data_IF_416513109720
#
_entry.id   IF_416513109720
#
_cell.length_a   1.000
_cell.length_b   1.000
_cell.length_c   1.000
_cell.angle_alpha   90.00
_cell.angle_beta   90.00
_cell.angle_gamma   90.00
#
_symmetry.space_group_name_H-M   'P 1'
#
loop_
_entity.id
_entity.type
_entity.pdbx_description
1 polymer ?
#
# COMPACT_ATOMS: atom_id res chain seq x y z
N UNK A 1 22.94 -77.45 17.77
CA UNK A 1 22.62 -76.68 18.67
C UNK A 1 23.16 -75.17 18.20
N UNK A 2 22.43 -74.16 17.29
CA UNK A 2 22.78 -73.14 16.43
C UNK A 2 21.65 -72.50 17.36
N UNK A 3 22.46 -71.48 18.34
CA UNK A 3 21.61 -70.05 18.42
C UNK A 3 21.27 -68.82 17.72
N UNK A 4 20.52 -68.80 16.98
CA UNK A 4 20.32 -67.36 16.15
C UNK A 4 19.81 -66.35 17.63
N UNK A 5 20.74 -65.25 17.63
CA UNK A 5 20.55 -63.98 17.64
C UNK A 5 20.01 -63.08 16.81
N UNK A 6 18.59 -63.10 17.41
CA UNK A 6 17.71 -61.79 17.05
C UNK A 6 18.20 -60.62 17.16
N UNK A 7 19.03 -59.93 16.51
CA UNK A 7 18.73 -58.22 16.81
C UNK A 7 17.65 -57.29 16.60
N UNK A 8 17.34 -56.81 17.16
CA UNK A 8 15.76 -55.50 17.15
C UNK A 8 16.74 -54.58 17.09
N UNK A 9 16.55 -53.81 15.70
CA UNK A 9 17.05 -52.50 15.54
C UNK A 9 15.79 -51.82 16.04
N UNK A 10 15.79 -51.34 17.07
CA UNK A 10 15.03 -49.86 17.39
C UNK A 10 14.96 -48.76 16.48
N UNK A 11 14.71 -48.71 15.52
CA UNK A 11 14.89 -47.19 14.83
C UNK A 11 13.94 -46.37 15.59
N UNK A 12 14.46 -45.43 16.26
CA UNK A 12 14.28 -44.45 16.96
C UNK A 12 14.47 -43.46 16.07
N UNK A 13 13.00 -42.88 15.61
CA UNK A 13 12.47 -42.17 14.82
C UNK A 13 12.34 -40.37 15.86
N UNK A 14 13.53 -39.65 15.65
CA UNK A 14 14.20 -38.60 16.07
C UNK A 14 12.54 -37.65 15.19
N UNK A 15 11.85 -37.52 16.72
CA UNK A 15 11.00 -36.11 16.27
C UNK A 15 11.61 -35.13 16.57
N UNK A 16 13.18 -34.55 15.94
CA UNK A 16 13.77 -33.34 16.58
C UNK A 16 12.88 -31.98 15.85
N UNK A 17 12.79 -31.25 16.36
CA UNK A 17 12.48 -29.81 16.43
C UNK A 17 11.86 -28.80 16.81
N UNK A 18 10.82 -28.90 18.48
CA UNK A 18 10.24 -28.31 18.73
C UNK A 18 10.78 -28.74 20.32
N UNK A 19 11.56 -29.51 21.16
CA UNK A 19 11.17 -30.60 22.02
C UNK A 19 12.55 -29.70 23.25
N UNK A 20 13.92 -29.45 22.68
CA UNK A 20 14.85 -29.41 22.87
C UNK A 20 15.62 -28.04 23.67
N UNK A 21 15.06 -26.64 23.41
CA UNK A 21 15.50 -26.01 24.06
C UNK A 21 14.37 -25.27 25.02
N UNK A 22 14.85 -24.83 26.04
CA UNK A 22 13.56 -24.22 27.80
C UNK A 22 12.98 -25.35 27.78
N UNK A 23 12.18 -25.40 29.11
CA UNK A 23 10.93 -26.06 29.86
C UNK A 23 9.77 -25.09 29.41
N UNK A 24 9.29 -26.04 27.89
CA UNK A 24 7.87 -25.14 27.41
C UNK A 24 7.30 -26.02 28.21
N UNK A 25 6.60 -25.45 29.22
CA UNK A 25 5.62 -26.48 30.07
C UNK A 25 3.72 -25.74 29.32
N UNK A 26 4.01 -26.91 28.57
CA UNK A 26 1.99 -26.60 28.46
C UNK A 26 1.24 -26.46 29.37
N UNK A 27 0.00 -26.14 28.87
CA UNK A 27 -1.33 -25.49 29.77
C UNK A 27 -1.32 -26.95 30.77
N UNK A 28 -0.84 -27.20 32.07
CA UNK A 28 -1.43 -28.02 32.56
C UNK A 28 -2.71 -28.19 33.05
N UNK A 29 -3.42 -29.12 34.09
CA UNK A 29 -4.55 -29.58 34.63
C UNK A 29 -4.85 -28.48 35.84
N UNK A 30 -3.44 -28.17 36.72
CA UNK A 30 -3.59 -27.22 37.69
C UNK A 30 -3.63 -25.42 36.80
N UNK A 31 -2.61 -24.88 35.97
CA UNK A 31 -2.70 -24.13 35.25
C UNK A 31 -4.69 -23.53 34.88
N UNK A 32 -4.88 -24.30 34.04
CA UNK A 32 -6.25 -24.57 33.76
C UNK A 32 -6.93 -24.35 34.92
N UNK A 33 -7.21 -24.62 35.91
CA UNK A 33 -7.97 -24.51 37.38
C UNK A 33 -7.67 -23.08 37.49
N UNK A 34 -6.28 -22.59 37.76
CA UNK A 34 -5.85 -21.27 38.18
C UNK A 34 -6.58 -20.00 36.82
N UNK A 35 -6.70 -20.73 35.40
CA UNK A 35 -6.94 -19.63 34.72
C UNK A 35 -8.52 -19.98 34.39
N UNK A 36 -9.18 -20.78 34.89
CA UNK A 36 -10.58 -20.60 34.99
C UNK A 36 -11.35 -20.35 35.73
N UNK A 37 -10.45 -20.00 37.05
CA UNK A 37 -10.75 -19.60 38.23
C UNK A 37 -10.49 -18.12 38.69
N UNK A 38 -9.58 -17.48 37.38
CA UNK A 38 -9.09 -15.81 37.57
C UNK A 38 -10.47 -14.98 36.32
N UNK A 39 -11.73 -16.17 36.21
CA UNK A 39 -12.76 -15.30 35.10
C UNK A 39 -14.24 -15.60 35.93
N UNK A 40 -14.56 -14.71 36.24
CA UNK A 40 -16.25 -14.28 37.09
C UNK A 40 -17.03 -14.13 36.18
N UNK A 41 -18.37 -14.62 36.33
CA UNK A 41 -19.26 -14.43 35.61
C UNK A 41 -20.37 -13.32 36.54
N UNK A 42 -20.36 -11.94 35.96
CA UNK A 42 -20.84 -11.30 36.77
C UNK A 42 -21.93 -10.43 35.36
N UNK A 43 -23.16 -9.30 36.07
CA UNK A 43 -24.04 -8.70 35.07
C UNK A 43 -23.22 -8.16 33.88
N UNK A 44 -21.71 -7.79 33.71
CA UNK A 44 -21.22 -6.82 32.73
C UNK A 44 -20.96 -8.19 31.58
N UNK A 45 -19.92 -8.96 32.46
CA UNK A 45 -19.40 -9.99 31.55
C UNK A 45 -20.65 -11.12 30.78
N UNK A 46 -21.75 -11.16 31.43
CA UNK A 46 -23.11 -11.95 30.50
C UNK A 46 -23.04 -11.02 29.20
N UNK A 47 -23.58 -9.91 29.95
CA UNK A 47 -24.07 -8.70 28.84
C UNK A 47 -22.89 -8.24 27.50
N UNK A 48 -22.08 -8.70 27.90
CA UNK A 48 -20.87 -8.84 26.74
C UNK A 48 -20.99 -10.02 26.01
N UNK A 49 -21.06 -11.13 26.57
CA UNK A 49 -20.68 -12.46 26.15
C UNK A 49 -22.23 -12.43 25.10
N UNK A 50 -23.27 -12.46 25.35
CA UNK A 50 -24.48 -12.00 25.00
C UNK A 50 -24.45 -11.05 23.56
N UNK A 51 -23.85 -9.92 23.41
CA UNK A 51 -23.82 -8.87 22.26
C UNK A 51 -22.42 -9.91 21.41
N UNK A 52 -21.84 -10.18 22.18
CA UNK A 52 -20.62 -10.98 21.18
C UNK A 52 -21.01 -12.02 20.58
N UNK A 53 -21.51 -12.77 21.40
CA UNK A 53 -22.26 -14.25 20.72
C UNK A 53 -23.34 -14.26 19.22
N UNK A 54 -23.77 -12.83 19.06
CA UNK A 54 -24.30 -12.65 18.07
C UNK A 54 -23.72 -11.10 17.24
N UNK A 55 -22.86 -10.53 17.52
CA UNK A 55 -22.39 -9.50 16.99
C UNK A 55 -20.66 -9.18 16.92
N UNK A 56 -20.16 -8.40 15.97
CA UNK A 56 -18.65 -8.32 15.82
C UNK A 56 -18.43 -7.34 16.63
N UNK A 57 -17.03 -7.75 17.21
CA UNK A 57 -16.55 -6.41 18.92
C UNK A 57 -16.78 -5.34 17.87
N UNK A 58 -15.85 -5.07 16.67
CA UNK A 58 -15.94 -4.08 16.31
C UNK A 58 -17.13 -3.41 15.82
N UNK A 59 -17.99 -3.57 15.76
CA UNK A 59 -19.69 -3.35 15.85
C UNK A 59 -20.59 -2.77 17.29
N UNK A 60 -20.25 -3.39 18.06
CA UNK A 60 -20.53 -3.12 19.72
C UNK A 60 -19.57 -1.83 20.70
N UNK A 61 -18.57 -1.79 19.93
CA UNK A 61 -17.58 -1.24 21.01
C UNK A 61 -17.16 0.02 19.70
N UNK A 62 -18.03 0.86 18.94
CA UNK A 62 -18.29 2.00 18.44
C UNK A 62 -18.31 2.77 19.38
N UNK A 63 -17.22 3.91 19.48
CA UNK A 63 -17.42 4.63 20.42
C UNK A 63 -18.41 6.03 20.30
N UNK A 64 -19.32 5.95 20.60
CA UNK A 64 -20.52 7.44 20.31
C UNK A 64 -19.82 8.82 20.63
N UNK A 65 -19.59 8.48 21.24
CA UNK A 65 -19.12 10.13 21.63
C UNK A 65 -17.95 10.27 20.88
N UNK A 66 -16.91 9.65 20.22
CA UNK A 66 -15.92 9.68 18.76
C UNK A 66 -17.15 10.27 17.75
N UNK A 67 -17.99 9.65 17.83
CA UNK A 67 -18.80 9.73 16.03
C UNK A 67 -19.48 10.94 16.53
N UNK A 68 -20.25 11.22 17.42
CA UNK A 68 -21.23 11.90 17.75
C UNK A 68 -20.36 13.61 17.65
N UNK A 69 -18.89 13.69 18.32
CA UNK A 69 -17.73 14.87 18.09
C UNK A 69 -17.50 14.95 16.58
N UNK A 70 -17.97 14.17 15.43
CA UNK A 70 -17.44 14.65 14.07
C UNK A 70 -17.97 16.31 13.48
N UNK A 71 -17.21 16.83 12.85
CA UNK A 71 -17.18 17.76 12.65
C UNK A 71 -16.91 17.70 10.70
N UNK A 72 -17.32 18.32 10.00
CA UNK A 72 -16.90 18.11 8.85
C UNK A 72 -16.47 19.89 8.18
N UNK A 73 -16.46 20.58 8.74
CA UNK A 73 -16.07 21.78 8.19
C UNK A 73 -14.46 21.74 8.17
N UNK A 74 -13.96 22.78 7.60
CA UNK A 74 -12.44 22.83 7.39
C UNK A 74 -11.89 24.26 7.33
N UNK A 75 -11.06 25.03 7.96
CA UNK A 75 -10.48 26.50 7.73
C UNK A 75 -9.67 26.41 6.04
N UNK A 76 -9.03 25.15 5.83
CA UNK A 76 -8.01 25.17 4.43
C UNK A 76 -8.99 23.58 3.66
N UNK A 77 -9.58 23.92 2.32
CA UNK A 77 -9.84 22.85 1.78
C UNK A 77 -9.56 23.38 0.41
N UNK A 78 -8.83 22.37 -0.08
CA UNK A 78 -9.10 22.01 -1.93
C UNK A 78 -9.67 21.84 -2.34
N UNK A 79 -10.10 22.28 -3.96
CA UNK A 79 -11.20 22.07 -4.55
C UNK A 79 -11.14 20.49 -4.88
N UNK A 80 -12.55 20.26 -4.50
CA UNK A 80 -13.20 18.76 -4.58
C UNK A 80 -12.85 18.43 -5.55
N UNK A 81 -12.51 16.79 -6.06
CA UNK A 81 -12.52 16.60 -7.09
C UNK A 81 -13.69 15.26 -7.34
N UNK A 82 -14.18 14.30 -7.81
CA UNK A 82 -15.01 13.34 -8.28
C UNK A 82 -14.16 12.20 -8.07
N UNK A 83 -14.97 11.59 -6.92
CA UNK A 83 -13.99 10.64 -6.14
C UNK A 83 -14.32 9.37 -7.13
N UNK A 84 -12.73 9.03 -7.16
CA UNK A 84 -12.66 7.55 -7.85
C UNK A 84 -12.63 6.30 -7.26
N UNK A 85 -12.83 4.89 -7.75
CA UNK A 85 -13.23 3.95 -7.23
C UNK A 85 -12.69 3.04 -7.92
N UNK A 86 -11.13 2.66 -7.27
CA UNK A 86 -10.33 1.20 -7.14
C UNK A 86 -11.02 0.03 -6.91
N UNK A 87 -11.74 -0.49 -6.76
CA UNK A 87 -12.95 -1.48 -6.92
C UNK A 87 -12.30 -2.78 -5.96
N UNK A 88 -12.21 -3.90 -6.15
CA UNK A 88 -11.51 -4.60 -5.58
C UNK A 88 -10.42 -4.91 -5.96
N UNK A 89 -9.61 -4.44 -5.81
CA UNK A 89 -8.02 -4.18 -6.29
C UNK A 89 -7.38 -2.92 -5.67
N UNK A 90 -5.85 -3.52 -5.42
CA UNK A 90 -4.76 -2.83 -4.40
C UNK A 90 -4.21 -2.18 -5.02
N UNK A 91 -4.88 -0.77 -6.01
CA UNK A 91 -4.30 -0.28 -6.70
C UNK A 91 -4.11 1.64 -6.29
N UNK A 92 -4.21 1.52 -4.95
CA UNK A 92 -5.19 2.57 -3.99
C UNK A 92 -3.94 3.82 -4.42
N UNK A 93 -2.43 2.81 -4.18
CA UNK A 93 -1.21 4.12 -4.73
C UNK A 93 -1.57 4.88 -5.94
N UNK A 94 -1.63 4.31 -7.01
CA UNK A 94 -1.87 4.48 -8.50
C UNK A 94 -3.12 5.54 -8.24
N UNK A 95 -4.27 5.21 -7.84
CA UNK A 95 -5.15 6.44 -7.40
C UNK A 95 -5.56 7.64 -6.65
N UNK A 96 -4.28 7.61 -5.50
CA UNK A 96 -4.16 8.34 -5.20
C UNK A 96 -2.87 9.47 -5.86
N UNK A 97 -1.95 8.34 -6.51
CA UNK A 97 -1.15 9.18 -7.12
C UNK A 97 -1.57 10.12 -8.11
N UNK A 98 -2.69 9.63 -9.03
CA UNK A 98 -3.38 10.23 -10.13
C UNK A 98 -4.04 11.53 -9.82
N UNK A 99 -4.84 10.88 -8.53
CA UNK A 99 -5.50 11.85 -8.06
C UNK A 99 -5.00 13.35 -7.77
N UNK A 100 -3.73 13.09 -7.48
CA UNK A 100 -2.86 14.34 -6.86
C UNK A 100 -1.96 14.90 -8.60
N UNK A 101 -2.67 14.09 -9.46
CA UNK A 101 -2.23 15.03 -10.60
C UNK A 101 -3.15 15.50 -11.43
N UNK A 102 -4.35 15.02 -10.91
CA UNK A 102 -5.55 15.73 -12.10
C UNK A 102 -5.78 17.29 -11.56
N UNK A 103 -5.60 17.68 -10.68
CA UNK A 103 -5.92 19.49 -10.39
C UNK A 103 -4.62 20.38 -11.53
N UNK A 104 -3.75 19.57 -11.93
CA UNK A 104 -2.96 20.38 -12.79
C UNK A 104 -3.16 20.22 -14.14
N UNK A 105 -3.45 18.78 -14.60
CA UNK A 105 -4.12 18.49 -16.32
C UNK A 105 -5.47 19.18 -16.21
N UNK A 106 -6.45 19.69 -15.27
CA UNK A 106 -7.56 20.36 -15.18
C UNK A 106 -7.43 21.59 -15.77
N UNK A 107 -6.24 22.35 -14.94
CA UNK A 107 -6.00 23.59 -15.02
C UNK A 107 -4.90 23.94 -16.91
N UNK A 108 -4.21 22.95 -17.01
CA UNK A 108 -4.26 23.10 -18.12
C UNK A 108 -5.03 22.91 -19.30
N UNK A 109 -5.76 21.72 -19.39
CA UNK A 109 -7.08 21.50 -20.50
C UNK A 109 -8.06 22.31 -20.13
N UNK A 110 -8.06 23.04 -19.34
CA UNK A 110 -9.29 23.97 -18.72
C UNK A 110 -10.51 23.20 -18.83
N UNK A 111 -10.89 22.33 -18.40
CA UNK A 111 -11.56 21.33 -18.01
C UNK A 111 -12.08 21.43 -17.11
N UNK A 112 -14.12 20.81 -16.95
CA UNK A 112 -14.04 20.80 -15.77
C UNK A 112 -13.87 19.55 -14.76
N UNK A 113 -13.25 18.45 -15.10
CA UNK A 113 -12.52 17.53 -14.51
C UNK A 113 -12.19 16.20 -15.78
N UNK A 114 -11.21 15.60 -14.77
CA UNK A 114 -10.49 14.72 -15.81
C UNK A 114 -10.19 13.50 -15.22
N UNK A 115 -10.31 12.47 -15.35
CA UNK A 115 -9.78 11.33 -14.86
C UNK A 115 -9.07 10.39 -15.80
N UNK A 116 -7.60 9.94 -15.22
CA UNK A 116 -6.92 8.84 -15.81
C UNK A 116 -7.32 7.71 -16.03
N UNK A 117 -6.61 6.62 -17.30
CA UNK A 117 -7.12 5.52 -17.05
C UNK A 117 -6.12 4.55 -16.19
N UNK A 118 -6.54 4.26 -14.79
CA UNK A 118 -5.68 3.44 -14.26
C UNK A 118 -5.27 1.94 -14.81
N UNK A 119 -6.51 1.40 -15.47
CA UNK A 119 -6.03 0.38 -16.34
C UNK A 119 -5.03 0.36 -17.38
N UNK A 120 -4.70 1.34 -17.97
CA UNK A 120 -3.58 1.46 -19.01
C UNK A 120 -1.88 1.53 -17.97
N UNK A 121 -1.87 1.96 -16.78
CA UNK A 121 -0.69 2.10 -16.04
C UNK A 121 -0.70 1.30 -15.41
N UNK A 122 -1.81 0.15 -14.89
CA UNK A 122 -1.64 -1.34 -14.25
C UNK A 122 -1.56 -2.34 -15.29
N UNK A 123 -1.35 -2.52 -16.38
CA UNK A 123 -0.90 -3.22 -17.45
C UNK A 123 0.63 -3.09 -17.38
N UNK A 124 1.15 -1.82 -17.51
CA UNK A 124 2.50 -2.13 -17.25
C UNK A 124 2.61 -1.79 -15.80
N UNK A 125 2.30 -1.71 -15.22
CA UNK A 125 3.24 -2.04 -13.54
C UNK A 125 2.67 -3.60 -13.81
N UNK A 126 2.08 -4.77 -14.01
CA UNK A 126 1.56 -6.12 -13.73
C UNK A 126 3.04 -6.67 -14.83
N UNK A 127 3.32 -5.83 -15.74
CA UNK A 127 4.50 -6.41 -17.35
C UNK A 127 5.77 -6.11 -16.45
N UNK A 128 6.06 -4.81 -15.66
CA UNK A 128 7.32 -4.71 -14.96
C UNK A 128 7.83 -5.20 -13.80
N UNK A 129 6.65 -6.09 -13.13
CA UNK A 129 6.56 -6.72 -11.84
C UNK A 129 7.48 -7.51 -12.40
N UNK A 130 6.37 -8.29 -13.43
CA UNK A 130 6.86 -9.67 -13.37
C UNK A 130 8.11 -9.36 -14.34
N UNK A 131 8.19 -8.80 -14.75
CA UNK A 131 10.02 -8.24 -15.47
C UNK A 131 11.05 -8.46 -14.62
N UNK A 132 10.37 -7.58 -13.44
CA UNK A 132 11.47 -7.56 -11.65
C UNK A 132 11.36 -9.26 -11.23
N UNK A 133 10.12 -9.69 -11.00
CA UNK A 133 10.45 -11.60 -10.61
C UNK A 133 11.17 -11.62 -11.40
N UNK A 134 11.52 -12.15 -12.67
CA UNK A 134 12.31 -12.87 -13.24
C UNK A 134 13.71 -12.51 -13.24
N UNK A 135 14.16 -11.20 -13.11
CA UNK A 135 15.19 -10.80 -12.84
C UNK A 135 16.06 -11.13 -11.17
N UNK A 136 15.12 -11.11 -10.84
CA UNK A 136 14.93 -10.83 -9.18
C UNK A 136 15.21 -13.05 -9.03
N UNK A 137 14.53 -13.92 -9.86
CA UNK A 137 14.92 -15.36 -10.08
C UNK A 137 16.22 -15.40 -10.40
N UNK A 138 16.17 -15.23 -11.58
CA UNK A 138 17.69 -14.82 -11.93
C UNK A 138 18.96 -14.39 -11.18
N UNK A 139 18.76 -13.87 -10.66
CA UNK A 139 19.78 -12.67 -9.71
C UNK A 139 20.15 -14.12 -8.19
N UNK A 140 18.86 -14.52 -7.92
CA UNK A 140 18.88 -15.76 -6.97
C UNK A 140 18.94 -17.31 -7.37
N UNK A 141 19.22 -17.42 -8.86
CA UNK A 141 19.07 -18.75 -9.03
C UNK A 141 19.74 -19.99 -8.29
N UNK A 142 21.36 -19.32 -7.99
CA UNK A 142 22.47 -20.79 -6.92
C UNK A 142 21.83 -20.65 -5.74
N UNK A 143 20.97 -19.79 -5.02
CA UNK A 143 20.37 -19.82 -3.60
C UNK A 143 19.29 -21.36 -3.86
N UNK A 144 19.42 -21.93 -2.73
CA UNK A 144 18.09 -23.02 -1.91
C UNK A 144 16.89 -22.47 -2.55
N UNK A 145 15.76 -23.23 -3.20
CA UNK A 145 14.20 -22.68 -2.65
C UNK A 145 13.87 -22.26 -1.41
N UNK A 146 14.57 -22.78 -0.33
CA UNK A 146 14.33 -22.58 1.18
C UNK A 146 14.89 -21.15 1.60
N UNK A 147 15.73 -20.56 0.94
CA UNK A 147 16.42 -18.84 1.04
C UNK A 147 15.28 -18.02 0.69
N UNK A 148 15.44 -17.52 1.78
CA UNK A 148 14.48 -16.67 2.34
C UNK A 148 14.15 -15.20 1.14
N UNK A 149 14.92 -14.97 0.37
CA UNK A 149 15.08 -14.09 -0.76
C UNK A 149 14.14 -15.11 -1.53
N UNK A 150 14.52 -16.24 -1.75
CA UNK A 150 13.56 -17.12 -2.81
C UNK A 150 12.02 -17.18 -2.39
N UNK A 151 11.78 -17.46 -1.22
CA UNK A 151 10.49 -17.16 -0.67
C UNK A 151 10.07 -16.14 -0.98
N UNK A 152 10.59 -15.17 -1.12
CA UNK A 152 10.05 -13.42 -0.81
C UNK A 152 9.40 -13.53 -2.16
N UNK A 153 10.18 -13.81 -3.19
CA UNK A 153 10.20 -13.58 -4.59
C UNK A 153 8.43 -14.60 -5.27
N UNK A 154 9.04 -16.25 -4.69
CA UNK A 154 7.47 -17.05 -4.84
C UNK A 154 6.70 -16.55 -3.93
N UNK A 155 6.15 -15.87 -3.27
CA UNK A 155 5.20 -15.60 -2.57
C UNK A 155 3.92 -15.23 -3.09
N UNK A 156 4.77 -13.60 -3.80
CA UNK A 156 4.01 -12.66 -4.46
C UNK A 156 4.51 -12.10 -5.45
N UNK A 157 4.74 -12.67 -6.95
CA UNK A 157 5.46 -12.57 -7.99
C UNK A 157 5.38 -11.02 -8.40
N UNK A 158 3.50 -10.64 -8.84
CA UNK A 158 2.98 -9.40 -8.93
C UNK A 158 1.74 -9.25 -8.17
N UNK A 159 2.26 -8.63 -7.20
CA UNK A 159 1.23 -8.09 -5.83
C UNK A 159 1.02 -6.54 -6.86
N UNK A 160 -0.36 -6.27 -6.12
CA UNK A 160 -1.01 -5.27 -6.67
C UNK A 160 -0.54 -3.99 -6.23
N UNK A 161 0.14 -4.05 -5.15
CA UNK A 161 0.66 -3.17 -3.68
C UNK A 161 1.66 -2.51 -4.69
N UNK A 162 1.68 -0.95 -4.34
CA UNK A 162 3.16 -0.19 -4.85
C UNK A 162 3.73 0.85 -4.20
N UNK A 163 4.01 2.31 -4.70
CA UNK A 163 4.64 3.38 -3.98
C UNK A 163 4.53 4.18 -4.74
N UNK A 164 4.43 5.67 -4.36
CA UNK A 164 4.08 6.93 -5.12
C UNK A 164 5.66 6.73 -6.06
N UNK A 165 7.06 6.30 -5.73
CA UNK A 165 7.80 5.83 -6.90
C UNK A 165 7.73 5.43 -7.96
N UNK A 166 6.69 4.15 -7.80
CA UNK A 166 6.16 3.34 -8.88
C UNK A 166 5.31 4.08 -9.76
N UNK A 167 4.23 4.78 -9.44
CA UNK A 167 3.63 5.60 -10.55
C UNK A 167 4.17 6.36 -11.23
N UNK A 168 5.22 7.26 -10.85
CA UNK A 168 6.23 8.19 -10.78
C UNK A 168 6.93 7.92 -12.41
N UNK A 169 7.42 6.21 -12.06
CA UNK A 169 8.41 5.79 -12.89
C UNK A 169 7.54 5.22 -14.30
N UNK A 170 6.66 4.61 -14.07
CA UNK A 170 5.44 3.99 -14.93
C UNK A 170 5.31 5.18 -15.45
N UNK A 171 4.73 6.51 -15.29
CA UNK A 171 4.67 7.70 -15.94
C UNK A 171 5.59 8.27 -16.75
N UNK A 172 6.49 8.12 -16.65
CA UNK A 172 8.20 8.91 -16.87
C UNK A 172 8.28 7.80 -18.26
N UNK A 173 7.72 6.77 -17.88
CA UNK A 173 8.02 5.94 -19.47
C UNK A 173 7.39 5.23 -20.25
N UNK A 174 6.22 5.35 -19.53
CA UNK A 174 5.18 5.11 -20.33
C UNK A 174 3.65 6.23 -20.54
N UNK A 175 3.92 7.10 -19.98
CA UNK A 175 3.17 8.59 -20.02
C UNK A 175 1.84 8.09 -19.37
N UNK A 176 0.46 8.76 -19.85
CA UNK A 176 -0.76 8.41 -19.32
C UNK A 176 -1.76 8.81 -20.46
N UNK A 177 -2.92 8.27 -19.89
CA UNK A 177 -4.08 8.55 -21.27
C UNK A 177 -5.75 9.00 -20.19
N UNK A 178 -6.01 9.55 -21.30
CA UNK A 178 -8.05 9.50 -20.67
C UNK A 178 -8.38 8.72 -20.02
N UNK A 179 -8.96 8.23 -19.42
CA UNK A 179 -9.94 7.14 -19.03
C UNK A 179 -10.81 6.90 -19.88
N UNK A 180 -11.15 7.42 -21.09
CA UNK A 180 -12.04 6.91 -21.94
C UNK A 180 -11.44 6.47 -23.09
N UNK A 181 -9.58 6.44 -23.15
CA UNK A 181 -8.91 5.69 -24.01
C UNK A 181 -9.00 4.15 -24.18
N UNK A 182 -8.56 3.77 -22.84
CA UNK A 182 -8.88 2.60 -21.97
C UNK A 182 -9.14 2.62 -20.48
N UNK A 183 -10.70 2.35 -20.62
CA UNK A 183 -11.70 2.00 -19.07
C UNK A 183 -10.97 1.43 -18.86
N UNK A 184 -11.53 0.70 -17.23
CA UNK A 184 -11.88 0.43 -16.44
C UNK A 184 -12.67 -1.24 -16.75
N UNK A 185 -12.60 -2.32 -16.98
CA UNK A 185 -13.15 -3.30 -17.25
C UNK A 185 -13.31 -4.93 -15.99
N UNK A 186 -13.81 -5.50 -16.19
CA UNK A 186 -14.60 -6.27 -15.17
C UNK A 186 -12.56 -6.80 -14.84
N UNK A 187 -11.96 -7.25 -15.30
CA UNK A 187 -10.44 -7.89 -14.39
C UNK A 187 -9.66 -6.82 -14.34
N UNK A 188 -9.92 -5.52 -14.42
CA UNK A 188 -8.79 -4.25 -13.76
C UNK A 188 -9.54 -4.18 -12.97
N UNK A 189 -10.81 -4.09 -12.43
CA UNK A 189 -11.33 -4.10 -11.25
C UNK A 189 -11.96 -4.83 -10.32
N UNK A 190 -11.05 -6.13 -10.43
CA UNK A 190 -11.12 -7.87 -10.06
C UNK A 190 -9.49 -8.05 -10.26
N UNK A 191 -8.57 -7.87 -9.53
CA UNK A 191 -7.51 -8.06 -10.28
C UNK A 191 -7.25 -9.55 -9.29
N UNK A 192 -7.79 -10.20 -8.80
CA UNK A 192 -7.56 -11.41 -8.07
C UNK A 192 -7.05 -12.48 -9.20
N UNK A 193 -8.66 -12.53 -9.91
CA UNK A 193 -7.81 -13.69 -11.00
C UNK A 193 -6.64 -13.77 -11.97
N UNK A 194 -6.56 -12.32 -12.34
CA UNK A 194 -5.27 -12.13 -13.45
C UNK A 194 -4.18 -12.11 -12.24
N UNK A 195 -4.32 -11.65 -11.15
CA UNK A 195 -2.83 -11.62 -10.46
C UNK A 195 -2.45 -13.45 -10.26
N UNK A 196 -3.57 -14.01 -10.00
CA UNK A 196 -3.45 -15.44 -10.10
C UNK A 196 -2.86 -16.43 -11.01
N UNK A 197 -3.61 -15.90 -12.23
CA UNK A 197 -3.16 -16.77 -13.30
C UNK A 197 -1.39 -16.19 -13.88
N UNK A 198 -1.17 -14.99 -13.74
CA UNK A 198 0.12 -14.34 -13.20
C UNK A 198 1.05 -14.97 -12.87
N UNK A 199 0.94 -15.27 -11.64
CA UNK A 199 2.04 -15.87 -10.94
C UNK A 199 1.82 -17.12 -10.68
N UNK A 200 0.75 -17.51 -11.61
CA UNK A 200 0.89 -19.42 -11.55
C UNK A 200 2.14 -19.39 -12.85
N UNK A 201 1.63 -18.50 -13.77
CA UNK A 201 2.56 -18.59 -14.88
C UNK A 201 4.34 -17.99 -14.43
N UNK A 202 4.63 -17.26 -14.08
CA UNK A 202 5.84 -16.79 -13.22
C UNK A 202 6.60 -17.90 -12.85
N UNK A 203 5.41 -18.94 -11.57
CA UNK A 203 6.30 -19.54 -11.06
C UNK A 203 6.78 -20.73 -11.55
N UNK A 204 6.13 -21.00 -13.22
CA UNK A 204 6.50 -22.39 -14.16
C UNK A 204 7.68 -21.75 -14.87
N UNK A 205 7.83 -20.33 -15.20
CA UNK A 205 9.51 -19.50 -15.51
C UNK A 205 10.33 -19.90 -14.86
N UNK A 206 9.55 -19.39 -13.55
CA UNK A 206 11.05 -19.39 -12.63
C UNK A 206 11.54 -20.27 -11.71
N UNK A 207 10.46 -21.93 -12.37
CA UNK A 207 11.43 -23.07 -12.15
C UNK A 207 12.20 -23.73 -13.29
N UNK A 208 11.53 -22.97 -14.17
CA UNK A 208 12.96 -23.25 -15.76
C UNK A 208 14.13 -22.11 -15.45
N UNK A 209 13.74 -21.36 -15.67
CA UNK A 209 14.90 -20.29 -15.90
C UNK A 209 16.12 -21.23 -14.38
N UNK A 210 15.80 -21.61 -13.27
CA UNK A 210 16.31 -22.08 -11.70
C UNK A 210 17.19 -23.39 -12.38
N UNK A 211 16.20 -24.57 -13.12
CA UNK A 211 16.75 -25.46 -13.72
C UNK A 211 17.70 -25.31 -15.02
N UNK A 212 17.73 -24.32 -15.58
CA UNK A 212 18.46 -24.23 -17.13
C UNK A 212 20.07 -24.41 -16.84
N UNK A 213 20.34 -25.76 -17.45
CA UNK A 213 22.13 -26.04 -17.38
C UNK A 213 22.59 -24.78 -17.98
N UNK A 214 22.70 -23.94 -18.99
CA UNK A 214 23.64 -23.22 -20.08
C UNK A 214 22.73 -21.83 -19.96
N UNK A 215 23.66 -20.79 -19.42
CA UNK A 215 23.50 -19.54 -19.18
C UNK A 215 23.01 -19.08 -20.35
N UNK A 216 23.42 -19.60 -21.84
CA UNK A 216 23.18 -18.86 -23.21
C UNK A 216 21.48 -18.90 -23.63
N UNK A 217 20.76 -19.23 -22.66
CA UNK A 217 19.41 -19.86 -22.95
C UNK A 217 18.65 -18.83 -22.14
N UNK A 218 19.13 -18.57 -21.20
CA UNK A 218 18.18 -17.48 -20.05
C UNK A 218 17.54 -16.58 -20.36
N UNK A 219 18.00 -15.51 -21.48
CA UNK A 219 17.30 -14.37 -21.65
C UNK A 219 16.19 -14.47 -22.68
N UNK A 220 16.45 -15.89 -23.74
CA UNK A 220 15.19 -15.91 -24.30
C UNK A 220 14.33 -16.99 -23.68
N UNK A 221 14.68 -17.53 -22.49
CA UNK A 221 13.42 -17.87 -21.56
C UNK A 221 12.42 -16.68 -21.03
N UNK A 222 13.19 -16.02 -20.44
CA UNK A 222 12.68 -14.54 -19.85
C UNK A 222 11.91 -14.13 -20.73
N UNK A 223 12.35 -13.73 -22.10
CA UNK A 223 11.85 -12.97 -23.06
C UNK A 223 10.23 -13.76 -23.70
N UNK A 224 10.45 -15.51 -23.33
CA UNK A 224 9.02 -15.97 -23.89
C UNK A 224 8.22 -15.48 -22.88
N UNK A 225 8.63 -15.72 -21.12
CA UNK A 225 8.01 -15.78 -19.99
C UNK A 225 7.09 -14.27 -19.99
N UNK A 226 7.58 -13.29 -20.70
CA UNK A 226 7.06 -11.75 -20.50
C UNK A 226 6.36 -11.79 -21.74
N UNK A 227 6.65 -12.61 -23.15
CA UNK A 227 5.08 -12.46 -23.99
C UNK A 227 4.13 -13.07 -23.35
N UNK A 228 4.28 -14.66 -22.97
CA UNK A 228 3.04 -14.94 -21.77
C UNK A 228 2.20 -13.83 -21.09
N UNK A 229 3.02 -13.46 -20.40
CA UNK A 229 2.75 -12.39 -19.25
C UNK A 229 1.87 -11.30 -19.98
N UNK A 230 2.69 -10.87 -21.55
CA UNK A 230 1.66 -9.86 -22.11
C UNK A 230 0.55 -10.09 -22.61
N UNK A 231 0.64 -11.58 -22.97
CA UNK A 231 -0.94 -12.35 -23.76
C UNK A 231 -1.90 -12.12 -22.51
N UNK A 232 -1.72 -12.69 -21.60
CA UNK A 232 -2.85 -12.70 -20.05
C UNK A 232 -2.70 -11.43 -19.82
N UNK A 233 -1.99 -10.15 -20.19
CA UNK A 233 -2.67 -9.16 -19.98
C UNK A 233 -3.37 -8.44 -20.71
N UNK A 234 -2.96 -8.34 -21.99
CA UNK A 234 -3.78 -7.88 -23.14
C UNK A 234 -5.67 -8.93 -23.11
N UNK A 235 -4.89 -10.08 -23.03
CA UNK A 235 -6.88 -10.40 -22.63
C UNK A 235 -7.80 -10.04 -21.75
N UNK A 236 -6.76 -9.85 -20.57
CA UNK A 236 -7.83 -8.67 -19.80
C UNK A 236 -7.94 -7.63 -19.80
N UNK A 237 -6.98 -6.97 -19.87
CA UNK A 237 -7.17 -5.32 -20.12
C UNK A 237 -7.34 -4.94 -21.17
N UNK A 238 -6.88 -5.49 -22.74
CA UNK A 238 -7.07 -4.81 -23.51
C UNK A 238 -5.22 -4.42 -24.00
N UNK A 239 -5.09 -4.04 -25.18
CA UNK A 239 -3.92 -3.46 -25.49
C UNK A 239 -3.81 -1.95 -25.38
N UNK A 240 -2.33 -1.58 -24.46
CA UNK A 240 -2.17 -0.36 -24.16
C UNK A 240 -2.25 0.24 -25.74
N UNK A 241 -2.89 1.49 -25.70
CA UNK A 241 -2.64 2.16 -27.26
C UNK A 241 -1.04 3.03 -27.06
N UNK A 242 -0.55 2.94 -28.08
CA UNK A 242 0.94 3.77 -28.52
C UNK A 242 0.46 5.16 -28.87
N UNK A 243 -0.95 5.17 -29.35
CA UNK A 243 -1.36 6.59 -30.09
C UNK A 243 -3.07 6.38 -29.99
N UNK A 244 -3.15 7.64 -29.99
CA UNK A 244 -4.70 7.95 -29.45
C UNK A 244 -5.03 8.63 -30.31
N UNK A 245 -6.54 9.21 -30.79
CA UNK A 245 -7.07 10.66 -31.01
C UNK A 245 -8.22 11.13 -29.87
N UNK A 246 -8.23 11.97 -29.39
CA UNK A 246 -9.39 12.66 -28.49
C UNK A 246 -9.43 13.84 -28.85
N UNK A 247 -10.75 14.39 -28.13
CA UNK A 247 -11.19 15.83 -27.47
C UNK A 247 -12.28 15.57 -26.65
N UNK A 248 -12.16 16.91 -25.83
CA UNK A 248 -13.05 16.57 -25.00
C UNK A 248 -13.77 18.39 -24.89
N UNK A 249 -14.47 18.10 -23.62
CA UNK A 249 -15.30 19.77 -23.84
C UNK A 249 -14.70 20.40 -22.57
N UNK A 250 -14.27 21.56 -22.94
CA UNK A 250 -13.61 22.43 -21.78
C UNK A 250 -14.24 23.09 -20.76
N UNK A 251 -14.08 23.89 -19.47
CA UNK A 251 -15.33 24.21 -18.64
C UNK A 251 -16.29 25.06 -18.83
N UNK A 252 -15.93 26.05 -20.47
CA UNK A 252 -17.46 26.12 -20.68
C UNK A 252 -18.10 25.52 -21.10
N UNK A 253 -17.60 24.20 -21.24
CA UNK A 253 -18.80 23.41 -22.11
C UNK A 253 -18.37 23.51 -23.87
N UNK A 254 -17.67 24.21 -24.46
CA UNK A 254 -16.86 24.03 -25.88
C UNK A 254 -15.86 23.12 -26.54
N UNK A 255 -16.57 22.34 -27.27
CA UNK A 255 -15.58 20.80 -27.49
C UNK A 255 -14.95 21.58 -28.51
N UNK A 256 -13.38 20.87 -28.08
CA UNK A 256 -12.47 21.11 -28.71
C UNK A 256 -12.43 20.05 -30.09
N UNK A 257 -11.32 20.59 -30.84
CA UNK A 257 -11.06 19.45 -31.80
C UNK A 257 -10.29 18.26 -31.67
N UNK A 258 -10.30 17.66 -32.65
CA UNK A 258 -9.76 16.33 -32.72
C UNK A 258 -8.41 16.35 -32.25
N UNK A 259 -7.44 15.57 -31.37
CA UNK A 259 -5.94 15.94 -31.95
C UNK A 259 -5.47 14.75 -31.39
N UNK A 260 -4.49 14.44 -31.99
CA UNK A 260 -3.56 12.52 -31.66
C UNK A 260 -2.46 13.00 -30.57
N UNK A 261 -2.20 12.40 -30.11
CA UNK A 261 -1.18 12.06 -29.26
C UNK A 261 -0.83 10.91 -28.80
N UNK A 262 0.42 10.57 -28.35
CA UNK A 262 1.18 9.65 -27.97
C UNK A 262 0.76 10.00 -26.06
N UNK A 263 0.76 8.68 -25.42
CA UNK A 263 0.70 8.54 -23.70
C UNK A 263 1.87 9.72 -22.79
N UNK A 264 2.74 10.02 -23.78
CA UNK A 264 4.35 11.17 -23.11
C UNK A 264 3.55 12.16 -23.60
N UNK A 265 3.00 12.54 -24.86
CA UNK A 265 3.26 14.05 -25.29
C UNK A 265 2.02 14.43 -24.57
N UNK A 266 0.97 13.50 -24.12
CA UNK A 266 -0.06 14.16 -23.36
C UNK A 266 0.10 13.91 -22.07
N UNK A 267 1.32 12.95 -21.57
CA UNK A 267 1.68 13.30 -20.72
C UNK A 267 2.26 15.01 -19.73
N UNK A 268 3.24 15.34 -20.65
CA UNK A 268 4.34 16.44 -21.05
C UNK A 268 2.99 17.58 -21.41
N UNK A 269 2.53 17.54 -21.95
CA UNK A 269 1.62 18.65 -22.38
C UNK A 269 0.20 18.82 -21.60
N UNK A 270 -0.88 18.00 -21.07
CA UNK A 270 -2.07 18.26 -20.54
C UNK A 270 -1.25 17.65 -18.55
N UNK A 271 -0.64 17.14 -18.33
CA UNK A 271 -0.47 16.92 -17.08
C UNK A 271 1.15 17.81 -16.96
N UNK A 272 2.38 17.60 -17.11
CA UNK A 272 3.28 18.73 -16.98
C UNK A 272 4.31 18.63 -15.91
N UNK A 273 4.24 17.89 -14.52
CA UNK A 273 4.08 17.63 -13.97
C UNK A 273 5.73 17.51 -13.50
N UNK A 274 6.79 18.23 -12.70
CA UNK A 274 8.03 17.89 -12.51
C UNK A 274 7.88 16.45 -11.48
N UNK A 275 7.95 15.41 -11.94
CA UNK A 275 7.64 13.85 -10.66
C UNK A 275 9.11 13.95 -10.41
N UNK A 276 10.10 14.42 -10.53
CA UNK A 276 11.23 14.02 -10.02
C UNK A 276 11.30 15.08 -8.92
N UNK A 277 10.40 15.85 -8.74
CA UNK A 277 10.48 17.07 -7.55
C UNK A 277 9.52 16.54 -6.20
N UNK A 278 9.41 15.18 -6.73
CA UNK A 278 8.71 14.60 -5.51
C UNK A 278 9.65 13.50 -4.67
N UNK A 279 9.27 14.09 -2.99
CA UNK A 279 10.35 13.04 -2.30
C UNK A 279 9.27 12.03 -1.15
N UNK A 280 9.32 11.17 -0.76
CA UNK A 280 9.22 10.01 -0.24
C UNK A 280 9.42 10.58 1.38
N UNK A 281 8.92 10.90 2.33
CA UNK A 281 9.03 11.22 3.98
C UNK A 281 8.03 10.60 4.69
N UNK A 282 9.14 9.40 5.75
CA UNK A 282 8.38 8.66 6.44
C UNK A 282 8.66 9.05 7.57
N UNK A 283 7.74 9.02 8.36
CA UNK A 283 8.16 8.50 10.21
C UNK A 283 7.88 7.16 10.68
N UNK A 284 8.92 6.53 10.84
CA UNK A 284 9.13 5.45 11.79
C UNK A 284 9.81 5.36 12.81
N UNK A 285 9.16 5.04 13.87
CA UNK A 285 9.92 5.31 15.01
C UNK A 285 10.81 4.28 15.45
N UNK A 286 10.75 3.10 15.35
CA UNK A 286 11.92 1.93 15.51
C UNK A 286 12.91 2.56 14.73
N UNK A 287 13.07 3.61 14.12
CA UNK A 287 14.34 3.75 13.26
C UNK A 287 14.52 4.94 13.88
N UNK A 288 16.16 5.00 13.35
CA UNK A 288 17.05 6.46 13.25
C UNK A 288 16.34 7.55 12.84
N UNK A 289 15.92 8.44 13.19
CA UNK A 289 15.57 10.03 12.56
C UNK A 289 16.78 10.51 11.55
N UNK A 290 16.35 11.43 10.51
CA UNK A 290 17.53 12.11 9.68
C UNK A 290 18.24 10.85 9.16
N UNK A 291 17.88 9.54 9.05
CA UNK A 291 18.38 8.94 7.99
C UNK A 291 17.71 8.63 6.53
N UNK A 292 18.54 8.29 5.15
CA UNK A 292 18.07 8.13 4.24
C UNK A 292 17.75 6.29 4.08
N UNK A 293 16.61 5.92 3.88
CA UNK A 293 16.33 4.39 3.76
C UNK A 293 16.05 3.73 2.08
N UNK A 294 16.15 2.93 1.61
CA UNK A 294 15.91 2.24 0.63
C UNK A 294 15.31 0.59 1.13
N UNK A 295 14.47 0.08 0.27
CA UNK A 295 14.22 -0.93 0.14
C UNK A 295 14.48 -2.04 -0.81
N UNK A 296 14.96 -3.32 -0.74
CA UNK A 296 15.69 -3.46 -2.01
C UNK A 296 13.84 -4.52 -2.81
N UNK A 297 14.50 -4.48 -4.22
CA UNK A 297 13.18 -4.94 -5.16
C UNK A 297 11.79 -3.55 -4.78
N UNK A 298 11.89 -2.65 -3.56
CA UNK A 298 10.89 -1.76 -4.05
C UNK A 298 10.94 -0.75 -4.84
N UNK A 299 11.11 -1.28 -6.12
CA UNK A 299 10.66 -0.29 -7.79
C UNK A 299 9.64 -1.63 -8.88
N UNK A 300 9.35 -0.13 -9.26
CA UNK A 300 8.16 -0.67 -10.76
C UNK A 300 9.01 -0.68 -11.52
N UNK A 301 9.87 0.01 -12.10
CA UNK A 301 10.53 -0.62 -13.25
C UNK A 301 11.84 -0.75 -13.09
N UNK A 302 12.20 -1.80 -13.94
CA UNK A 302 13.87 -2.63 -13.39
C UNK A 302 15.04 -1.90 -13.78
N UNK A 303 14.91 -0.85 -14.92
CA UNK A 303 16.29 0.32 -15.09
C UNK A 303 15.54 1.42 -14.60
N UNK A 304 15.17 1.62 -13.48
CA UNK A 304 14.32 3.47 -13.13
C UNK A 304 14.98 2.97 -11.44
N UNK A 305 14.79 3.84 -10.70
CA UNK A 305 14.70 4.09 -9.08
C UNK A 305 13.87 3.54 -8.49
N UNK A 306 13.86 2.75 -7.33
CA UNK A 306 13.25 2.16 -6.49
C UNK A 306 12.90 3.37 -5.38
N UNK A 307 12.03 2.33 -4.29
CA UNK A 307 11.68 3.93 -3.18
C UNK A 307 13.77 4.03 -2.30
N UNK A 308 13.06 4.93 -2.44
CA UNK A 308 14.00 6.45 -1.47
C UNK A 308 13.32 7.09 -0.43
N UNK A 309 13.37 6.99 0.43
CA UNK A 309 12.76 8.24 1.76
C UNK A 309 13.59 8.50 2.68
N UNK A 310 13.20 9.47 3.00
CA UNK A 310 13.69 9.83 4.71
C UNK A 310 12.98 9.30 5.95
N UNK A 311 13.91 9.08 6.49
CA UNK A 311 12.91 9.05 7.66
C UNK A 311 13.13 10.31 8.88
N UNK A 312 11.81 10.94 9.03
CA UNK A 312 11.88 12.40 9.92
C UNK A 312 11.07 12.03 10.88
N UNK A 313 10.77 13.14 12.26
CA UNK A 313 9.92 12.91 13.20
C UNK A 313 8.47 13.49 12.83
N UNK A 314 7.65 12.74 13.86
CA UNK A 314 6.21 13.42 12.52
C UNK A 314 5.45 14.15 12.86
N UNK A 315 6.39 15.74 13.95
CA UNK A 315 5.93 16.73 13.73
C UNK A 315 6.80 17.30 12.23
N UNK A 316 7.79 17.29 12.18
CA UNK A 316 8.05 17.70 10.97
C UNK A 316 7.76 17.18 9.73
N UNK A 317 7.05 15.67 9.43
CA UNK A 317 6.27 15.28 9.01
C UNK A 317 4.47 16.18 8.26
N UNK A 318 4.24 16.07 9.31
CA UNK A 318 2.96 17.09 9.81
C UNK A 318 3.16 18.52 9.38
N UNK A 319 3.78 19.24 9.77
CA UNK A 319 4.63 20.48 8.95
C UNK A 319 4.54 20.51 7.45
N UNK A 320 5.72 19.80 6.57
CA UNK A 320 5.56 19.25 5.41
C UNK A 320 4.08 18.97 4.66
N UNK A 321 3.14 18.02 5.48
CA UNK A 321 1.88 17.78 4.70
C UNK A 321 0.72 19.70 4.72
N UNK A 322 1.08 20.47 5.91
CA UNK A 322 0.52 21.20 6.12
C UNK A 322 1.00 22.66 5.09
N UNK A 323 2.64 22.49 5.16
CA UNK A 323 2.85 23.42 4.22
C UNK A 323 2.48 23.40 2.57
N UNK A 324 2.13 21.84 2.17
CA UNK A 324 1.36 21.81 0.86
C UNK A 324 0.55 22.38 0.92
N UNK A 325 -0.59 21.58 1.41
CA UNK A 325 -1.78 22.47 1.57
C UNK A 325 -1.78 23.86 1.89
N UNK A 326 -0.69 24.14 2.60
CA UNK A 326 -1.26 26.15 2.16
C UNK A 326 -0.98 27.00 1.00
N UNK A 327 0.49 25.90 -0.10
CA UNK A 327 0.93 25.92 -1.46
C UNK A 327 -0.47 25.55 -2.11
N UNK A 328 -1.73 25.02 -1.57
CA UNK A 328 -2.35 24.41 -2.38
C UNK A 328 -2.29 23.76 -3.15
N UNK A 329 -1.42 22.55 -2.61
CA UNK A 329 -1.16 20.80 -3.38
C UNK A 329 -1.30 20.04 -2.48
N UNK A 330 -2.19 18.91 -3.00
CA UNK A 330 -2.60 17.94 -2.33
C UNK A 330 -1.36 16.94 -2.09
N UNK A 331 -1.34 16.53 -1.02
CA UNK A 331 -0.81 15.36 -0.47
C UNK A 331 -0.93 14.13 -0.72
N UNK A 332 -0.11 13.03 -1.44
CA UNK A 332 -0.29 11.49 -1.52
C UNK A 332 0.14 11.20 -0.12
N UNK A 333 -0.44 10.14 0.62
CA UNK A 333 -0.09 10.29 1.71
C UNK A 333 -0.60 8.55 1.98
N UNK A 334 0.51 7.62 2.71
CA UNK A 334 0.34 6.49 3.15
C UNK A 334 0.00 5.80 4.28
N UNK A 335 -0.87 5.15 5.27
CA UNK A 335 -1.35 4.94 6.28
C UNK A 335 -1.54 3.87 6.31
N UNK A 336 -1.77 3.23 7.94
CA UNK A 336 -2.39 1.71 8.17
C UNK A 336 -4.03 2.02 8.40
N UNK A 337 -4.68 1.92 7.14
CA UNK A 337 -6.10 2.53 7.40
C UNK A 337 -6.84 1.37 7.91
N UNK A 338 -6.89 0.41 8.10
CA UNK A 338 -7.74 -0.38 9.00
C UNK A 338 -8.10 -0.07 10.79
N UNK A 339 -7.00 0.38 10.88
CA UNK A 339 -7.10 0.78 12.63
C UNK A 339 -8.08 1.96 12.88
N UNK A 340 -8.41 2.10 14.00
CA UNK A 340 -9.19 3.25 14.81
C UNK A 340 -10.15 4.07 13.59
N UNK A 341 -10.36 3.33 12.35
CA UNK A 341 -11.31 4.08 11.20
C UNK A 341 -12.66 3.25 10.92
N UNK A 342 -13.65 3.89 10.55
CA UNK A 342 -14.95 3.30 10.28
C UNK A 342 -15.41 4.24 8.73
N UNK A 343 -14.95 3.12 7.87
CA UNK A 343 -15.59 3.67 6.36
C UNK A 343 -16.80 4.11 6.21
N UNK A 344 -18.03 3.13 6.64
CA UNK A 344 -19.19 3.75 6.67
C UNK A 344 -19.68 5.10 7.31
N UNK A 345 -18.80 5.59 7.99
CA UNK A 345 -19.61 7.20 8.79
C UNK A 345 -18.11 8.34 8.40
N UNK A 346 -17.06 7.64 7.65
CA UNK A 346 -15.47 8.51 7.02
C UNK A 346 -14.95 9.27 8.18
N UNK A 347 -14.70 8.27 9.27
CA UNK A 347 -14.30 8.65 10.22
C UNK A 347 -12.85 8.34 10.61
N UNK A 348 -11.67 8.66 11.12
CA UNK A 348 -10.74 8.16 11.80
C UNK A 348 -10.08 8.61 12.84
N UNK A 349 -10.53 8.36 14.15
CA UNK A 349 -10.00 8.88 15.32
C UNK A 349 -9.55 7.85 16.08
N UNK A 350 -8.41 7.64 16.99
CA UNK A 350 -8.00 6.96 18.41
C UNK A 350 -9.52 6.64 19.23
N UNK A 351 -9.22 6.17 19.91
CA UNK A 351 -10.18 5.30 20.87
C UNK A 351 -11.67 5.81 20.14
N UNK A 352 -11.78 5.24 18.73
CA UNK A 352 -13.04 5.25 17.99
C UNK A 352 -13.86 3.74 18.55
N UNK A 353 -12.84 2.53 19.08
CA UNK A 353 -13.66 1.27 18.97
C UNK A 353 -12.74 0.96 20.69
N UNK A 354 -13.53 0.85 21.85
CA UNK A 354 -13.96 1.01 23.29
C UNK A 354 -13.47 -0.79 23.54
N UNK A 355 -12.45 -1.43 23.40
CA UNK A 355 -11.97 -2.34 23.66
C UNK A 355 -11.71 -2.53 24.92
N UNK A 356 -11.33 -1.38 25.79
CA UNK A 356 -11.09 -1.66 27.04
C UNK A 356 -12.33 -1.81 28.09
N UNK A 357 -13.16 -0.84 27.68
CA UNK A 357 -14.53 -1.20 28.47
C UNK A 357 -14.95 -2.37 27.88
N UNK A 358 -14.99 -2.84 27.01
CA UNK A 358 -15.20 -4.23 26.26
C UNK A 358 -15.13 -5.37 26.91
N UNK A 359 -13.88 -5.58 27.44
CA UNK A 359 -12.97 -6.99 28.12
C UNK A 359 -12.35 -6.54 29.29
N UNK A 360 -12.67 -5.14 29.94
CA UNK A 360 -12.05 -4.94 31.27
C UNK A 360 -10.49 -5.03 31.18
N UNK A 361 -9.93 -4.56 30.32
CA UNK A 361 -8.44 -4.97 30.34
C UNK A 361 -8.00 -3.75 29.47
N UNK A 362 -6.63 -3.09 29.72
CA UNK A 362 -5.84 -2.19 28.82
C UNK A 362 -5.29 -3.06 27.50
N UNK A 363 -5.69 -1.93 26.12
CA UNK A 363 -5.43 -2.24 25.18
C UNK A 363 -3.96 -1.30 24.64
N UNK A 364 -2.89 -1.40 25.23
CA UNK A 364 -1.87 -0.50 25.55
C UNK A 364 -0.60 -1.16 24.40
N UNK A 365 -0.19 -0.49 22.92
CA UNK A 365 0.01 -0.61 22.24
C UNK A 365 1.16 0.70 21.76
N UNK A 366 2.76 1.51 22.51
CA UNK A 366 2.80 2.42 21.60
C UNK A 366 3.23 2.83 20.05
N UNK A 367 3.25 3.19 19.45
CA UNK A 367 3.61 3.09 18.10
C UNK A 367 4.63 3.10 17.65
N UNK A 368 5.83 3.04 18.24
CA UNK A 368 7.31 2.03 18.11
C UNK A 368 6.72 1.00 18.60
N UNK A 369 6.61 0.41 19.59
CA UNK A 369 5.95 -1.17 20.16
C UNK A 369 5.19 -1.39 18.61
N UNK A 370 4.31 -1.08 18.42
CA UNK A 370 3.25 -1.34 17.24
C UNK A 370 4.22 -1.85 16.09
N UNK A 371 5.50 -0.78 15.27
CA UNK A 371 5.88 -1.36 14.36
C UNK A 371 7.02 -2.36 14.35
N UNK A 372 7.58 -2.09 15.80
CA UNK A 372 8.56 -3.11 16.87
C UNK A 372 8.11 -4.91 16.25
N UNK A 373 6.38 -4.77 16.49
CA UNK A 373 5.46 -6.12 16.87
C UNK A 373 4.97 -6.58 15.68
N UNK A 374 4.88 -5.68 14.31
CA UNK A 374 4.21 -5.94 12.75
C UNK A 374 2.89 -5.36 13.25
N UNK A 375 2.40 -4.89 13.80
CA UNK A 375 0.81 -4.93 14.22
C UNK A 375 0.98 -3.58 13.34
N UNK A 376 1.66 -2.23 13.03
CA UNK A 376 1.33 -1.10 12.12
C UNK A 376 1.96 -1.60 11.30
N UNK A 377 1.69 -1.34 9.77
CA UNK A 377 2.13 -1.41 8.35
C UNK A 377 1.72 -0.69 7.31
N UNK A 378 1.78 0.20 6.76
CA UNK A 378 1.54 0.71 5.57
C UNK A 378 0.32 0.14 4.61
N UNK A 379 -1.44 0.40 4.88
CA UNK A 379 -1.76 -1.00 4.31
C UNK A 379 -2.59 0.00 3.27
N UNK A 380 -2.37 1.18 3.00
CA UNK A 380 -3.49 1.94 1.95
C UNK A 380 -2.76 3.43 1.70
N UNK A 381 -2.81 4.23 0.64
CA UNK A 381 -2.46 4.78 0.03
C UNK A 381 -3.57 6.28 -0.49
N UNK A 382 -3.88 7.61 0.35
CA UNK A 382 -5.41 8.10 -0.15
C UNK A 382 -4.32 9.73 -0.36
N UNK A 383 -5.35 10.45 -0.35
CA UNK A 383 -4.61 12.11 -0.35
C UNK A 383 -4.81 12.95 0.35
N UNK A 384 -4.14 13.60 1.07
CA UNK A 384 -4.73 15.00 1.88
C UNK A 384 -5.18 16.02 0.99
N UNK A 385 -6.25 16.72 1.41
CA UNK A 385 -6.97 17.85 0.50
C UNK A 385 -7.33 19.48 1.27
N UNK A 386 -7.24 18.63 2.52
CA UNK A 386 -7.81 20.26 3.43
C UNK A 386 -7.35 20.16 5.02
N UNK A 387 -7.62 21.01 5.56
CA UNK A 387 -7.26 20.91 6.93
C UNK A 387 -8.14 22.05 7.84
N UNK A 388 -8.13 21.56 9.20
CA UNK A 388 -9.04 22.37 10.18
C UNK A 388 -7.46 22.88 10.88
N UNK A 389 -7.88 23.92 11.38
CA UNK A 389 -6.46 24.47 12.39
C UNK A 389 -7.42 24.86 13.55
N UNK A 390 -7.05 25.16 14.21
CA UNK A 390 -7.35 25.42 15.76
C UNK A 390 -6.30 25.99 16.48
N UNK A 391 -6.20 27.28 16.88
CA UNK A 391 -5.19 27.82 17.75
C UNK A 391 -3.58 27.62 16.95
N UNK A 392 -3.67 27.55 15.75
CA UNK A 392 -2.69 27.50 14.73
C UNK A 392 -2.06 26.17 14.77
N UNK A 393 -2.72 25.42 15.10
CA UNK A 393 -2.49 24.02 14.84
C UNK A 393 -3.51 22.78 13.90
N UNK A 394 -3.03 21.93 13.29
CA UNK A 394 -3.79 20.77 13.06
C UNK A 394 -4.90 20.31 13.61
N UNK A 395 -6.01 20.23 13.75
CA UNK A 395 -6.93 19.40 14.66
C UNK A 395 -7.54 18.52 13.87
N UNK A 396 -8.05 18.56 12.43
CA UNK A 396 -8.46 17.19 11.37
C UNK A 396 -8.09 17.18 10.42
N UNK A 397 -7.64 16.14 9.30
CA UNK A 397 -7.26 16.93 8.27
C UNK A 397 -8.73 16.02 7.09
N UNK A 398 -8.81 16.76 5.92
CA UNK A 398 -9.91 15.88 4.95
C UNK A 398 -8.51 15.08 4.03
N UNK A 399 -9.60 13.71 3.87
CA UNK A 399 -8.70 12.78 3.25
C UNK A 399 -9.68 12.58 2.59
N UNK A 400 -9.07 12.66 0.86
CA UNK A 400 -10.13 12.11 -0.20
C UNK A 400 -9.40 10.41 -0.30
N UNK A 401 -9.99 9.32 -0.70
CA UNK A 401 -10.53 8.17 -0.90
C UNK A 401 -10.59 7.70 -2.13
N UNK A 402 -10.45 6.75 -2.55
CA UNK A 402 -10.43 6.05 -3.71
C UNK A 402 -11.31 4.66 -3.65
N UNK A 403 -12.48 4.50 -2.76
CA UNK A 403 -13.40 3.33 -2.72
C UNK A 403 -15.11 3.80 -3.04
N UNK A 404 -14.95 4.81 -4.42
CA UNK A 404 -15.98 5.46 -4.64
C UNK A 404 -16.89 6.40 -3.65
N UNK A 405 -17.80 7.33 -4.21
CA UNK A 405 -18.31 8.38 -3.44
C UNK A 405 -19.82 7.58 -2.37
N UNK A 406 -19.75 5.84 -2.89
CA UNK A 406 -21.12 5.86 -1.78
C UNK A 406 -20.12 5.52 -0.54
N UNK A 407 -18.61 5.01 -0.50
CA UNK A 407 -17.51 5.05 0.79
C UNK A 407 -17.80 5.98 0.99
N UNK A 408 -17.41 6.10 2.58
CA UNK A 408 -16.84 6.84 3.41
C UNK A 408 -17.85 7.97 3.66
N UNK A 409 -17.86 9.30 3.92
CA UNK A 409 -18.68 10.84 3.69
C UNK A 409 -18.40 10.81 2.18
N UNK A 410 -19.27 10.22 1.25
CA UNK A 410 -19.13 10.51 -0.38
C UNK A 410 -17.80 10.44 -0.61
N UNK A 411 -17.22 9.88 -0.34
CA UNK A 411 -15.86 9.29 -0.85
C UNK A 411 -14.42 10.10 0.47
N UNK A 412 -14.90 10.52 1.27
CA UNK A 412 -13.95 11.33 2.22
C UNK A 412 -13.90 11.07 3.55
N UNK A 413 -13.14 10.56 4.17
CA UNK A 413 -12.61 10.56 5.72
C UNK A 413 -12.33 11.85 6.20
N UNK A 414 -12.84 11.90 7.77
CA UNK A 414 -12.38 13.14 8.56
C UNK A 414 -11.67 12.36 9.85
N UNK A 415 -9.94 12.99 8.98
CA UNK A 415 -9.11 12.77 9.83
C UNK A 415 -8.80 13.67 11.34
N UNK A 416 -8.76 12.98 12.16
CA UNK A 416 -7.98 13.49 13.92
C UNK A 416 -7.26 13.82 13.43
N UNK A 417 -6.11 14.67 14.16
CA UNK A 417 -4.96 14.79 13.80
C UNK A 417 -4.42 14.28 15.05
N UNK A 418 -4.51 13.43 15.96
CA UNK A 418 -4.20 12.41 16.75
C UNK A 418 -4.25 11.06 15.90
N UNK A 419 -4.84 10.65 15.34
CA UNK A 419 -4.89 9.74 13.80
C UNK A 419 -4.19 9.82 13.72
N UNK A 420 -3.72 10.58 12.70
CA UNK A 420 -2.28 11.20 11.86
C UNK A 420 -1.13 10.55 12.65
N UNK A 421 -0.84 11.62 14.00
CA UNK A 421 0.24 10.88 14.53
C UNK A 421 0.51 9.56 14.55
N UNK A 422 -0.78 8.99 14.53
CA UNK A 422 -0.85 6.90 15.41
C UNK A 422 -0.23 6.44 14.62
N UNK A 423 -1.15 6.69 13.16
CA UNK A 423 -1.03 5.40 11.82
C UNK A 423 -0.92 6.25 10.54
N UNK A 424 -0.44 7.56 9.86
CA UNK A 424 0.06 7.74 9.32
C UNK A 424 1.32 7.53 9.01
N UNK A 425 2.20 6.90 8.16
CA UNK A 425 3.71 6.49 7.93
C UNK A 425 4.41 7.31 6.95
N UNK A 426 3.65 7.43 6.20
CA UNK A 426 4.38 8.57 4.60
C UNK A 426 3.75 9.59 4.14
N UNK A 427 4.33 10.48 3.76
CA UNK A 427 4.15 11.52 2.76
C UNK A 427 4.82 11.76 1.93
N UNK A 428 4.32 12.37 0.61
CA UNK A 428 4.93 12.37 -0.26
C UNK A 428 4.93 14.44 -0.91
N UNK A 429 5.82 14.80 -0.51
CA UNK A 429 5.70 16.25 -0.60
C UNK A 429 6.82 16.97 -2.17
N UNK A 430 6.34 17.55 -2.83
CA UNK A 430 7.17 18.30 -3.28
C UNK A 430 8.36 19.16 -2.64
N UNK A 431 9.21 19.01 -3.74
CA UNK A 431 11.20 19.97 -3.14
C UNK A 431 10.88 21.37 -2.62
N UNK A 432 9.87 22.31 -3.22
CA UNK A 432 9.69 23.20 -2.98
C UNK A 432 8.92 23.95 -1.57
N UNK A 433 8.51 22.61 -0.64
CA UNK A 433 7.80 22.56 0.67
C UNK A 433 8.95 22.24 1.74
N UNK A 434 10.04 21.61 1.25
CA UNK A 434 11.14 20.59 1.92
C UNK A 434 11.89 21.63 2.36
N UNK A 435 12.49 22.39 3.55
CA UNK A 435 13.28 22.61 3.93
C UNK A 435 14.63 22.69 3.97
N UNK A 436 15.89 23.07 3.36
CA UNK A 436 16.89 22.42 3.35
C UNK A 436 17.65 21.71 4.55
N UNK A 437 17.05 22.01 5.00
CA UNK A 437 17.87 20.84 6.79
C UNK A 437 17.73 19.63 6.42
N UNK A 438 15.77 19.12 6.19
CA UNK A 438 15.60 17.28 5.43
C UNK A 438 16.12 17.32 4.57
N UNK A 439 16.06 18.10 3.39
CA UNK A 439 16.55 17.98 1.96
C UNK A 439 18.18 17.55 1.88
N UNK A 440 18.88 17.92 2.95
CA UNK A 440 19.87 17.52 2.82
C UNK A 440 20.55 16.09 3.26
N UNK A 441 19.53 15.59 4.00
CA UNK A 441 19.17 13.74 4.10
C UNK A 441 19.63 13.04 2.62
N UNK A 442 18.34 13.76 1.63
CA UNK A 442 18.84 12.85 0.20
C UNK A 442 19.74 12.93 -0.09
N UNK A 443 20.86 13.84 0.10
CA UNK A 443 22.42 14.02 -0.61
C UNK A 443 23.15 12.83 0.08
N UNK A 444 22.96 11.27 1.16
CA UNK A 444 23.53 10.41 1.56
C UNK A 444 23.16 9.57 0.72
N UNK A 445 24.02 8.29 1.55
CA UNK A 445 23.97 6.99 0.59
C UNK A 445 22.67 6.29 1.68
N UNK A 446 21.27 5.79 0.57
CA UNK A 446 20.21 4.76 1.28
C UNK A 446 20.63 3.53 2.07
N UNK A 447 20.67 3.43 3.28
CA UNK A 447 20.46 2.42 4.04
C UNK A 447 19.62 1.29 3.40
N UNK A 448 20.18 0.05 2.63
CA UNK A 448 19.21 -0.53 2.22
C UNK A 448 18.56 -1.54 2.68
N UNK A 449 16.94 -1.58 2.60
CA UNK A 449 16.36 -2.85 3.41
C UNK A 449 16.29 -4.14 3.25
N UNK A 450 15.87 -5.17 4.03
CA UNK A 450 15.69 -6.19 3.14
C UNK A 450 14.08 -6.07 2.65
N UNK A 451 13.67 -6.47 1.26
CA UNK A 451 12.61 -6.88 0.64
C UNK A 451 10.89 -7.42 1.43
N UNK A 452 11.53 -8.38 2.30
CA UNK A 452 10.69 -8.38 3.24
C UNK A 452 10.31 -7.61 4.46
N UNK A 453 11.11 -5.87 4.81
CA UNK A 453 10.59 -4.96 5.59
C UNK A 453 9.30 -4.68 5.43
N UNK A 454 8.41 -4.53 6.85
CA UNK A 454 7.15 -3.60 6.73
C UNK A 454 7.07 -2.47 5.48
N UNK A 455 8.18 -1.54 4.68
CA UNK A 455 7.55 -0.69 4.44
C UNK A 455 8.29 -0.80 2.81
N UNK A 456 8.08 -1.97 2.84
CA UNK A 456 8.39 -2.86 1.25
C UNK A 456 6.81 -2.93 0.51
N UNK A 457 6.44 -2.02 -0.30
CA UNK A 457 5.01 -1.30 -1.09
C UNK A 457 4.15 -1.08 -0.14
N UNK A 458 2.71 -0.63 -0.22
CA UNK A 458 1.88 -0.75 0.86
C UNK A 458 1.24 -2.57 0.55
N UNK A 459 1.23 -2.67 1.66
CA UNK A 459 0.70 -4.12 1.46
C UNK A 459 -0.98 -4.42 1.37
N UNK A 460 -1.65 -4.41 0.88
CA UNK A 460 -3.04 -5.57 0.67
C UNK A 460 -3.05 -6.21 0.94
N UNK A 461 -3.94 -6.41 2.17
CA UNK A 461 -3.98 -8.05 2.68
C UNK A 461 -5.53 -8.33 2.54
#
# INVERSE_FOLDING_TARGET
MRSIITIVILAAFAASGFAAESGKKGIDEEMLKELAASFTWNAHTRAVHNALSTHDARDITQNQQVLRSRDTYYSLELERQPITDQESTGRCWMYAGLNVLRPLARAKLKVKDIQFSHTYLFFYDKLEKANLFLQGILATRDLPLSHRKVEFLMKSPVPDGGQWVGMAELIRKYGVVPYEIMPDNYSSSHSRSVNRALAMKLREYALILRRAKVKGNLEDVRLRALKDVYRILAVNFGIPPGEFTWRYKDKDGKLTSYRTWTPQSFYKEAVGAGLDDYYALYSIPNRPFGKLYSVMWDQAVADRPGLVFANIAMDALKDLALKSLQGKEAVWFGCDVGKDSLSKKGVMAPELYDLESLYGMPFRLSREDAFNTWSSVPTHAMVLTGVDMVEDKPAKWLVENSWGAKACDKGYYHMRDDWFDRHVQVVVIHRRFIPEKIFKVFKGEPEVLPPWDPMYRLLIF
#
